data_IF_719237151053
#
_entry.id   IF_719237151053
#
_cell.length_a   1.000
_cell.length_b   1.000
_cell.length_c   1.000
_cell.angle_alpha   90.00
_cell.angle_beta   90.00
_cell.angle_gamma   90.00
#
_symmetry.space_group_name_H-M   'P 1'
#
loop_
_entity.id
_entity.type
_entity.pdbx_description
1 polymer ?
#
# COMPACT_ATOMS: atom_id res chain seq x y z
N UNK A 1 -0.57 0.46 -30.06
CA UNK A 1 0.00 1.07 -29.11
C UNK A 1 -0.48 2.26 -28.18
N UNK A 2 -1.34 1.68 -27.13
CA UNK A 2 -1.80 2.59 -26.46
C UNK A 2 -0.86 3.72 -25.49
N UNK A 3 -0.79 5.34 -25.82
CA UNK A 3 0.09 5.88 -25.05
C UNK A 3 -0.78 6.04 -24.01
N UNK A 4 0.02 5.68 -22.89
CA UNK A 4 -0.19 5.53 -21.45
C UNK A 4 0.63 6.72 -21.20
N UNK A 5 0.48 7.95 -20.91
CA UNK A 5 0.67 9.02 -20.41
C UNK A 5 1.68 8.91 -19.10
N UNK A 6 2.81 9.11 -19.19
CA UNK A 6 3.99 9.00 -17.65
C UNK A 6 2.82 10.12 -16.48
N UNK A 7 1.83 9.21 -15.93
CA UNK A 7 1.62 9.81 -14.57
C UNK A 7 2.88 9.75 -13.90
N UNK A 8 3.89 10.48 -13.44
CA UNK A 8 4.78 9.92 -12.25
C UNK A 8 4.55 9.76 -11.00
N UNK A 9 4.28 8.35 -10.95
CA UNK A 9 3.94 7.75 -9.33
C UNK A 9 5.69 7.54 -9.18
N UNK A 10 5.70 8.42 -8.46
CA UNK A 10 6.82 8.43 -7.51
C UNK A 10 7.34 7.13 -6.72
N UNK A 11 8.18 6.06 -6.78
CA UNK A 11 8.46 5.48 -5.80
C UNK A 11 9.62 5.99 -5.09
N UNK A 12 9.58 5.88 -4.04
CA UNK A 12 10.48 6.63 -3.00
C UNK A 12 11.36 5.47 -1.71
N UNK A 13 12.72 5.27 -2.40
CA UNK A 13 13.20 4.82 -1.32
C UNK A 13 14.17 5.92 -0.50
N UNK A 14 14.08 5.26 1.21
CA UNK A 14 14.69 6.05 1.89
C UNK A 14 15.67 6.00 2.08
N UNK A 15 16.43 6.64 2.96
CA UNK A 15 18.18 6.31 3.32
C UNK A 15 18.57 5.07 3.41
N UNK A 16 17.82 4.28 4.14
CA UNK A 16 17.34 2.68 5.08
C UNK A 16 17.49 1.65 3.48
N UNK A 17 16.86 2.15 2.40
CA UNK A 17 16.51 1.10 1.40
C UNK A 17 14.90 1.10 1.48
N UNK A 18 14.49 2.05 2.31
CA UNK A 18 12.72 0.93 2.04
C UNK A 18 12.10 1.35 0.97
N UNK A 19 11.08 0.77 0.44
CA UNK A 19 10.14 1.72 -0.72
C UNK A 19 9.10 2.33 -0.04
N UNK A 20 8.85 3.75 -0.21
CA UNK A 20 7.31 4.40 -0.19
C UNK A 20 6.73 4.34 -1.34
N UNK A 21 5.41 3.96 -1.25
CA UNK A 21 4.75 4.12 -2.39
C UNK A 21 3.25 4.58 -2.23
N UNK A 22 3.36 5.37 -2.91
CA UNK A 22 1.74 5.93 -3.44
C UNK A 22 0.35 5.20 -3.57
N UNK A 23 -0.67 4.98 -2.92
CA UNK A 23 -1.88 4.42 -2.99
C UNK A 23 -1.95 3.93 -4.77
N UNK A 24 -1.82 4.69 -5.51
CA UNK A 24 -2.29 4.79 -6.87
C UNK A 24 -0.85 3.85 -7.70
N UNK A 25 -0.10 3.47 -6.96
CA UNK A 25 1.34 2.52 -7.47
C UNK A 25 0.59 1.18 -6.69
N UNK A 26 -0.02 1.17 -5.61
CA UNK A 26 -0.54 -0.08 -4.82
C UNK A 26 -1.82 -0.86 -5.86
N UNK A 27 -2.68 0.10 -6.84
CA UNK A 27 -3.76 -0.35 -7.59
C UNK A 27 -2.86 -1.12 -9.09
N UNK A 28 -1.64 -0.56 -9.21
CA UNK A 28 -0.97 -1.41 -10.40
C UNK A 28 -0.01 -2.31 -10.24
N UNK A 29 0.82 -2.10 -8.57
CA UNK A 29 1.41 -3.53 -8.39
C UNK A 29 0.87 -4.75 -7.71
N UNK A 30 -0.40 -4.68 -7.51
CA UNK A 30 -1.16 -5.94 -6.94
C UNK A 30 -2.42 -6.56 -7.78
N UNK A 31 -2.32 -5.09 -8.90
CA UNK A 31 -3.50 -5.15 -9.73
C UNK A 31 -4.90 -5.18 -9.24
N UNK A 32 -5.02 -4.33 -8.18
CA UNK A 32 -6.01 -4.54 -7.64
C UNK A 32 -6.77 -2.89 -7.57
N UNK A 33 -8.39 -3.25 -7.36
CA UNK A 33 -9.71 -1.77 -7.69
C UNK A 33 -8.99 -0.71 -6.58
N UNK A 34 -9.04 0.49 -6.69
CA UNK A 34 -8.72 1.56 -6.42
C UNK A 34 -9.51 1.76 -4.90
N UNK A 35 -11.04 0.77 -4.58
CA UNK A 35 -12.14 1.16 -3.75
C UNK A 35 -11.35 0.15 -2.71
N UNK A 36 -10.47 -1.11 -3.02
CA UNK A 36 -10.02 -1.95 -2.63
C UNK A 36 -8.73 -1.71 -2.06
N UNK A 37 -8.09 -1.26 -2.30
CA UNK A 37 -6.38 -0.32 -2.10
C UNK A 37 -7.21 0.68 -1.13
N UNK A 38 -8.21 1.79 -1.03
CA UNK A 38 -8.53 2.30 0.14
C UNK A 38 -8.78 1.83 1.48
N UNK A 39 -9.56 0.85 1.05
CA UNK A 39 -10.18 -0.21 2.22
C UNK A 39 -8.82 -0.82 2.82
N UNK A 40 -7.98 -1.88 2.03
CA UNK A 40 -6.87 -2.31 2.54
C UNK A 40 -6.21 -1.07 3.65
N UNK A 41 -5.85 -0.11 2.90
CA UNK A 41 -4.98 1.16 4.00
C UNK A 41 -5.65 1.28 5.10
N UNK A 42 -6.85 1.91 4.97
CA UNK A 42 -7.61 2.11 6.20
C UNK A 42 -7.52 1.19 6.88
N UNK A 43 -7.69 0.00 6.59
CA UNK A 43 -7.66 -1.42 7.71
C UNK A 43 -6.23 -1.64 8.34
N UNK A 44 -5.02 -1.34 7.57
CA UNK A 44 -3.94 -1.18 7.95
C UNK A 44 -3.32 -0.52 8.93
N UNK A 45 -4.32 0.70 8.59
CA UNK A 45 -3.98 2.25 9.10
C UNK A 45 -4.19 1.90 10.93
N UNK A 46 -5.49 1.35 10.87
CA UNK A 46 -6.08 0.74 12.63
C UNK A 46 -5.03 -0.07 13.27
N UNK A 47 -3.81 -0.80 12.91
CA UNK A 47 -3.28 -2.02 13.37
C UNK A 47 -2.25 -0.71 13.75
N UNK A 48 -2.06 -1.03 15.51
CA UNK A 48 -1.07 0.14 16.05
C UNK A 48 0.07 -0.40 15.34
N UNK A 49 0.66 -1.69 15.14
CA UNK A 49 2.16 -2.37 14.03
C UNK A 49 1.98 -1.70 13.27
N UNK A 50 1.00 -1.03 12.34
CA UNK A 50 1.77 -0.16 11.07
C UNK A 50 1.43 1.17 10.86
N UNK A 51 1.67 1.53 12.24
CA UNK A 51 1.18 3.58 12.26
C UNK A 51 2.10 4.26 11.66
N UNK A 52 3.43 3.60 11.67
CA UNK A 52 4.90 4.29 10.89
C UNK A 52 4.87 3.47 9.63
N UNK A 53 4.22 2.66 9.07
CA UNK A 53 4.08 2.64 8.03
C UNK A 53 3.63 3.60 7.14
N UNK A 54 2.56 4.69 7.21
CA UNK A 54 2.39 5.83 6.67
C UNK A 54 2.63 7.13 7.15
N UNK A 55 3.06 7.86 5.69
CA UNK A 55 3.63 9.12 5.50
C UNK A 55 2.62 10.08 4.75
N UNK A 56 2.03 10.89 5.53
CA UNK A 56 1.33 12.09 5.32
C UNK A 56 1.72 13.39 5.03
N UNK A 57 2.37 13.49 3.89
CA UNK A 57 2.54 14.85 3.47
C UNK A 57 2.06 15.97 2.91
N UNK A 58 0.35 15.79 3.10
CA UNK A 58 -1.01 16.38 2.90
C UNK A 58 -1.70 15.65 1.92
N UNK A 59 -2.52 16.61 1.69
CA UNK A 59 -3.80 16.17 0.53
C UNK A 59 -3.80 15.07 -0.09
N UNK A 60 -3.12 15.37 -1.06
CA UNK A 60 -2.81 14.32 -1.91
C UNK A 60 -1.50 13.41 -2.11
N UNK A 61 -0.63 13.63 -0.74
CA UNK A 61 0.72 13.24 -0.71
C UNK A 61 1.09 11.97 0.40
N UNK A 62 -0.04 10.99 0.31
CA UNK A 62 -0.08 9.84 1.30
C UNK A 62 0.64 8.74 0.75
N UNK A 63 2.19 8.32 1.57
CA UNK A 63 2.72 7.44 1.01
C UNK A 63 2.86 6.04 2.08
N UNK A 64 2.86 5.28 1.22
CA UNK A 64 2.89 3.62 2.74
C UNK A 64 4.02 3.02 2.28
N UNK A 65 4.85 2.31 3.24
CA UNK A 65 6.03 1.79 3.22
C UNK A 65 5.58 0.14 2.34
N UNK A 66 6.48 -0.24 1.53
CA UNK A 66 5.52 -1.16 0.57
C UNK A 66 5.96 -2.66 1.18
N UNK A 67 6.84 -2.80 1.88
CA UNK A 67 6.71 -4.29 2.58
C UNK A 67 5.77 -4.49 3.92
N UNK A 68 6.00 -3.29 4.39
CA UNK A 68 4.74 -3.32 5.57
C UNK A 68 2.91 -3.58 4.99
N UNK A 69 3.13 -2.96 4.13
CA UNK A 69 2.03 -3.51 3.05
C UNK A 69 1.60 -4.76 2.50
N UNK A 70 3.06 -5.32 2.20
CA UNK A 70 2.84 -6.75 1.40
C UNK A 70 2.64 -7.44 2.92
N UNK A 71 3.35 -7.64 3.89
CA UNK A 71 3.14 -8.31 5.02
C UNK A 71 2.18 -8.31 6.25
N UNK A 72 1.36 -7.11 5.84
CA UNK A 72 -0.45 -7.13 5.94
C UNK A 72 -1.39 -8.02 5.12
N UNK A 73 -0.80 -8.05 4.06
CA UNK A 73 -1.85 -8.79 2.96
C UNK A 73 -1.34 -10.16 3.51
N UNK A 74 -0.17 -10.63 3.93
CA UNK A 74 0.07 -12.18 3.76
C UNK A 74 -0.67 -12.60 5.33
N UNK A 75 -0.41 -11.71 6.26
CA UNK A 75 -1.21 -11.99 7.47
C UNK A 75 -2.35 -11.79 7.68
N UNK A 76 -3.39 -11.20 6.92
CA UNK A 76 -4.83 -10.78 6.29
C UNK A 76 -4.82 -12.59 5.41
N UNK A 77 -4.42 -12.77 4.98
CA UNK A 77 -4.55 -13.82 4.02
C UNK A 77 -4.46 -15.27 5.13
N UNK A 78 -3.76 -15.40 5.96
CA UNK A 78 -3.29 -16.22 6.93
C UNK A 78 -4.69 -15.91 8.05
N UNK A 79 -5.00 -15.35 8.07
CA UNK A 79 -6.46 -15.62 9.13
C UNK A 79 -7.78 -15.77 8.05
N UNK A 80 -7.32 -15.02 7.26
CA UNK A 80 -8.82 -16.14 6.63
C UNK A 80 -8.92 -17.11 6.24
N UNK A 81 -7.47 -17.99 6.22
CA UNK A 81 -7.47 -19.26 5.72
C UNK A 81 -7.74 -20.41 6.75
N UNK A 82 -7.37 -19.56 8.29
CA UNK A 82 -7.60 -20.40 9.54
C UNK A 82 -8.80 -20.00 10.09
N UNK A 83 -9.55 -18.90 9.92
CA UNK A 83 -11.05 -18.86 9.46
C UNK A 83 -12.34 -19.57 8.53
N UNK A 84 -11.53 -20.44 7.57
CA UNK A 84 -12.08 -22.09 7.11
C UNK A 84 -12.48 -22.92 7.87
N UNK A 85 -11.99 -23.35 8.97
CA UNK A 85 -12.16 -24.70 9.31
C UNK A 85 -13.41 -24.42 9.91
#
# INVERSE_FOLDING_TARGET
MKNLGHSMIRDHADKEGALWVQPARLVQLFSIGRTTVWKLTKEMQAIPKYRDSFLDLGYQLKLIKLADFEQFLQERSRKKAYLRK
#
